data_IF_092579197169
#
_entry.id   IF_092579197169
#
_cell.length_a   1.000
_cell.length_b   1.000
_cell.length_c   1.000
_cell.angle_alpha   90.00
_cell.angle_beta   90.00
_cell.angle_gamma   90.00
#
_symmetry.space_group_name_H-M   'P 1'
#
loop_
_entity.id
_entity.type
_entity.pdbx_description
1 polymer ?
#
# COMPACT_ATOMS: atom_id res chain seq x y z
N UNK A 1 26.61 13.97 -10.83
CA UNK A 1 25.24 13.82 -10.71
C UNK A 1 24.79 13.95 -12.40
N UNK A 2 24.97 14.74 -12.95
CA UNK A 2 24.78 14.95 -14.18
C UNK A 2 25.33 13.85 -15.28
N UNK A 3 26.47 13.42 -15.26
CA UNK A 3 26.80 11.81 -15.63
C UNK A 3 26.41 10.69 -15.67
N UNK A 4 25.60 10.70 -14.27
CA UNK A 4 24.53 9.87 -13.66
C UNK A 4 23.37 9.98 -14.60
N UNK A 5 22.98 10.92 -14.43
CA UNK A 5 21.82 11.45 -14.87
C UNK A 5 21.42 11.30 -17.08
N UNK A 6 22.64 11.42 -17.55
CA UNK A 6 23.10 11.82 -18.83
C UNK A 6 22.67 10.15 -19.40
N UNK A 7 24.03 9.55 -18.55
CA UNK A 7 23.94 7.93 -19.17
C UNK A 7 21.93 7.32 -18.26
N UNK A 8 21.11 8.00 -17.81
CA UNK A 8 19.84 7.03 -17.42
C UNK A 8 19.39 7.68 -18.63
N UNK A 9 19.15 8.85 -19.17
CA UNK A 9 18.71 9.50 -20.46
C UNK A 9 19.17 8.70 -21.42
N UNK A 10 20.41 8.15 -22.10
CA UNK A 10 20.65 7.43 -22.91
C UNK A 10 20.38 6.04 -22.95
N UNK A 11 20.11 5.29 -21.75
CA UNK A 11 19.99 3.98 -21.08
C UNK A 11 18.11 4.09 -21.67
N UNK A 12 17.56 5.03 -21.52
CA UNK A 12 16.12 4.83 -21.89
C UNK A 12 15.55 5.34 -23.18
N UNK A 13 16.14 6.15 -23.56
CA UNK A 13 16.43 5.96 -25.39
C UNK A 13 16.62 4.94 -26.04
N UNK A 14 18.01 4.42 -25.58
CA UNK A 14 18.11 2.97 -25.89
C UNK A 14 16.57 1.85 -26.31
N UNK A 15 16.20 1.73 -24.76
CA UNK A 15 14.47 0.91 -24.59
C UNK A 15 13.62 1.44 -25.31
N UNK A 16 14.05 2.50 -25.51
CA UNK A 16 12.41 2.40 -26.29
C UNK A 16 12.75 3.07 -28.04
N UNK A 17 13.91 2.46 -28.39
CA UNK A 17 14.30 2.54 -30.05
C UNK A 17 13.90 1.15 -30.45
N UNK A 18 12.76 0.53 -29.52
CA UNK A 18 12.39 -1.04 -29.64
C UNK A 18 11.12 -1.09 -29.44
N UNK A 19 10.05 0.42 -29.24
CA UNK A 19 9.10 0.76 -28.47
C UNK A 19 7.79 -0.41 -29.59
N UNK A 20 6.87 -0.80 -29.15
CA UNK A 20 5.97 -0.90 -29.75
C UNK A 20 4.44 -0.95 -29.37
N UNK A 21 3.55 -0.64 -29.68
CA UNK A 21 2.00 -0.40 -28.86
C UNK A 21 1.60 -1.44 -28.03
N UNK A 22 2.03 -3.02 -28.72
CA UNK A 22 1.71 -3.67 -27.88
C UNK A 22 2.65 -3.54 -26.16
N UNK A 23 3.92 -3.26 -26.29
CA UNK A 23 4.93 -3.41 -25.20
C UNK A 23 4.24 -1.69 -24.46
N UNK A 24 4.37 -0.93 -25.12
CA UNK A 24 3.31 0.33 -24.29
C UNK A 24 1.77 0.01 -23.80
N UNK A 25 0.94 -0.63 -24.24
CA UNK A 25 -0.34 -1.52 -23.24
C UNK A 25 0.48 -2.28 -22.22
N UNK A 26 1.46 -3.36 -22.77
CA UNK A 26 1.56 -4.41 -21.56
C UNK A 26 2.08 -3.41 -20.67
N UNK A 27 3.66 -2.48 -20.87
CA UNK A 27 3.88 -1.91 -19.31
C UNK A 27 3.18 -0.96 -19.05
N UNK A 28 1.76 -0.16 -19.58
CA UNK A 28 0.85 0.61 -18.78
C UNK A 28 0.26 -0.23 -18.04
N UNK A 29 -0.31 -1.35 -18.45
CA UNK A 29 -1.20 -2.27 -17.98
C UNK A 29 -0.11 -2.79 -16.69
N UNK A 30 0.76 -3.41 -16.29
CA UNK A 30 2.06 -3.56 -15.54
C UNK A 30 1.67 -2.62 -14.65
N UNK A 31 2.23 -1.42 -14.85
CA UNK A 31 2.77 0.44 -14.27
C UNK A 31 1.35 0.30 -13.68
N UNK A 32 -0.14 0.19 -13.79
CA UNK A 32 -1.10 0.53 -12.99
C UNK A 32 -1.23 -0.63 -11.56
N UNK A 33 -0.68 -1.58 -11.47
CA UNK A 33 -0.76 -2.25 -10.33
C UNK A 33 0.13 -1.77 -9.01
N UNK A 34 1.30 -0.81 -9.62
CA UNK A 34 1.71 0.03 -8.65
C UNK A 34 1.59 1.46 -8.83
N UNK A 35 0.45 1.80 -9.07
CA UNK A 35 -0.10 2.83 -9.26
C UNK A 35 -1.96 2.88 -8.54
N UNK A 36 -2.21 2.91 -9.18
CA UNK A 36 -4.30 2.99 -9.34
C UNK A 36 -4.61 1.84 -8.51
N UNK A 37 -3.74 0.69 -9.25
CA UNK A 37 -4.11 -0.47 -8.29
C UNK A 37 -4.13 -1.19 -6.85
N UNK A 38 -3.67 -0.03 -5.92
CA UNK A 38 -3.68 0.01 -4.74
C UNK A 38 -5.39 0.14 -4.21
N UNK A 39 -5.99 1.27 -5.13
CA UNK A 39 -7.20 0.69 -4.63
C UNK A 39 -8.09 -0.21 -4.46
N UNK A 40 -7.61 -1.47 -5.33
CA UNK A 40 -8.20 -2.30 -5.71
C UNK A 40 -7.83 -3.35 -4.69
N UNK A 41 -6.41 -3.69 -4.54
CA UNK A 41 -5.57 -4.78 -3.77
C UNK A 41 -5.38 -4.50 -2.58
N UNK A 42 -5.27 -3.18 -1.57
CA UNK A 42 -5.05 -3.47 -0.69
C UNK A 42 -7.06 -3.38 0.33
N UNK A 43 -8.08 -3.01 -0.41
CA UNK A 43 -9.22 -3.34 0.36
C UNK A 43 -9.54 -5.31 0.06
N UNK A 44 -8.83 -5.81 -1.48
CA UNK A 44 -9.32 -7.05 -1.28
C UNK A 44 -8.40 -7.89 -0.16
N UNK A 45 -7.31 -7.52 0.04
CA UNK A 45 -6.52 -8.07 1.23
C UNK A 45 -7.14 -7.44 2.76
N UNK A 46 -7.93 -6.71 3.06
CA UNK A 46 -8.31 -6.17 3.97
C UNK A 46 -9.58 -7.58 4.26
N UNK A 47 -10.37 -7.46 2.96
CA UNK A 47 -11.42 -7.74 3.71
C UNK A 47 -11.75 -9.61 3.03
N UNK A 48 -10.91 -9.83 2.00
CA UNK A 48 -10.76 -11.36 1.24
C UNK A 48 -9.55 -12.18 1.87
N UNK A 49 -8.71 -11.34 2.20
CA UNK A 49 -7.59 -12.33 2.69
C UNK A 49 -7.42 -12.65 4.21
N UNK A 50 -6.53 -11.29 5.09
CA UNK A 50 -6.45 -11.39 6.42
C UNK A 50 -6.76 -10.12 6.83
N UNK A 51 -7.36 -9.20 7.55
CA UNK A 51 -7.72 -7.96 8.17
C UNK A 51 -6.76 -7.76 8.63
N UNK A 52 -5.81 -8.11 9.75
CA UNK A 52 -4.47 -8.31 10.36
C UNK A 52 -3.63 -7.39 9.28
N UNK A 53 -3.21 -8.69 8.45
CA UNK A 53 -2.09 -8.15 7.29
C UNK A 53 -2.59 -7.29 6.41
N UNK A 54 -3.98 -6.80 6.11
CA UNK A 54 -4.28 -6.14 5.34
C UNK A 54 -4.36 -4.46 5.67
N UNK A 55 -4.95 -4.43 7.11
CA UNK A 55 -4.81 -3.50 7.63
C UNK A 55 -3.15 -3.11 7.87
N UNK A 56 -2.46 -3.48 8.25
CA UNK A 56 -0.81 -3.29 8.59
C UNK A 56 -0.91 -2.61 7.49
N UNK A 57 -0.96 -3.54 6.37
CA UNK A 57 -0.41 -2.86 5.03
C UNK A 57 -0.56 -2.06 4.59
N UNK A 58 -1.77 -1.49 4.96
CA UNK A 58 -2.56 0.24 4.97
C UNK A 58 -1.74 1.03 5.03
N UNK A 59 -1.64 1.08 6.46
CA UNK A 59 -0.69 1.84 7.02
C UNK A 59 0.28 1.96 7.30
N UNK A 60 1.23 0.88 6.44
CA UNK A 60 2.89 0.95 6.45
C UNK A 60 2.90 1.38 4.95
N UNK A 61 2.21 1.11 3.98
CA UNK A 61 1.71 2.07 2.57
C UNK A 61 1.81 3.75 2.64
N UNK A 62 0.99 3.86 3.90
CA UNK A 62 0.60 5.22 3.53
C UNK A 62 1.87 6.22 4.21
N UNK A 63 2.61 5.28 5.36
CA UNK A 63 3.85 6.13 5.94
C UNK A 63 5.02 6.10 5.13
N UNK A 64 4.84 4.69 4.58
CA UNK A 64 5.74 4.34 2.89
C UNK A 64 5.56 6.19 1.93
N UNK A 65 4.31 5.80 1.92
CA UNK A 65 3.79 7.13 1.08
C UNK A 65 4.50 8.85 1.42
N UNK A 66 4.56 9.05 2.24
CA UNK A 66 4.88 9.77 3.38
C UNK A 66 6.29 10.36 3.18
N UNK A 67 7.41 8.79 3.37
CA UNK A 67 8.57 8.82 3.43
C UNK A 67 9.33 9.27 1.97
N UNK A 68 8.34 8.73 0.89
CA UNK A 68 8.55 9.33 -0.12
C UNK A 68 8.55 10.10 -1.30
N UNK A 69 7.26 11.02 -0.81
CA UNK A 69 7.30 11.94 -0.86
C UNK A 69 8.51 13.57 -0.01
N UNK A 70 8.07 12.75 1.06
CA UNK A 70 9.68 13.62 1.98
C UNK A 70 11.10 13.58 0.88
N UNK A 71 10.99 12.28 0.55
CA UNK A 71 12.81 12.13 -0.14
C UNK A 71 12.52 12.54 -1.77
N UNK A 72 11.42 12.87 -2.15
CA UNK A 72 11.37 13.59 -3.17
C UNK A 72 11.98 15.32 -3.15
N UNK A 73 10.60 15.75 -2.04
CA UNK A 73 11.15 17.10 -2.03
C UNK A 73 12.76 17.13 -1.85
N UNK A 74 13.04 16.56 -1.01
CA UNK A 74 14.64 16.59 -0.72
C UNK A 74 15.72 16.62 -1.93
N UNK A 75 15.71 15.38 -2.23
CA UNK A 75 16.41 15.27 -3.80
C UNK A 75 16.21 16.20 -4.80
N UNK A 76 14.80 16.87 -4.96
CA UNK A 76 14.08 16.97 -5.96
C UNK A 76 14.60 17.25 -7.49
N UNK A 77 15.06 15.82 -7.74
CA UNK A 77 15.45 15.20 -8.70
C UNK A 77 14.45 15.82 -10.58
N UNK A 78 14.43 16.47 -11.39
CA UNK A 78 13.90 16.13 -12.42
C UNK A 78 13.59 14.65 -13.27
N UNK A 79 12.97 14.48 -13.93
CA UNK A 79 12.70 13.17 -14.32
C UNK A 79 12.96 12.86 -15.50
N UNK A 80 12.98 11.88 -16.19
CA UNK A 80 14.04 11.99 -18.12
C UNK A 80 13.58 12.68 -18.67
N UNK A 81 12.07 12.63 -19.17
CA UNK A 81 11.65 13.42 -19.67
C UNK A 81 11.69 15.15 -19.50
N UNK A 82 12.13 15.68 -18.56
CA UNK A 82 12.34 17.31 -18.29
C UNK A 82 13.54 17.54 -18.95
N UNK A 83 14.69 16.48 -18.85
CA UNK A 83 15.99 16.81 -19.77
C UNK A 83 16.00 16.09 -20.65
N UNK A 84 15.05 15.45 -21.24
CA UNK A 84 14.92 15.19 -22.95
C UNK A 84 13.94 14.55 -23.36
N UNK A 85 13.55 15.90 -23.81
CA UNK A 85 11.74 15.69 -24.24
C UNK A 85 11.49 14.68 -25.46
N UNK A 86 12.33 14.22 -25.62
CA UNK A 86 12.18 12.82 -26.77
C UNK A 86 12.02 12.00 -26.41
N UNK A 87 11.54 11.84 -25.13
CA UNK A 87 11.63 10.67 -23.59
C UNK A 87 9.86 10.46 -24.17
N UNK A 88 9.27 9.38 -24.18
CA UNK A 88 8.05 9.13 -24.39
C UNK A 88 6.96 10.37 -24.52
N UNK A 89 5.55 10.16 -24.73
CA UNK A 89 4.63 11.09 -24.49
C UNK A 89 3.81 11.05 -22.77
N UNK A 90 4.63 9.98 -22.41
CA UNK A 90 4.15 9.49 -21.07
C UNK A 90 4.51 10.54 -19.93
N UNK A 91 3.71 11.50 -18.83
CA UNK A 91 4.36 11.96 -18.16
C UNK A 91 3.72 12.31 -16.54
N UNK A 92 4.40 12.87 -15.91
CA UNK A 92 3.74 12.48 -14.30
C UNK A 92 4.05 13.90 -13.71
N UNK A 93 3.45 14.10 -12.56
CA UNK A 93 3.66 15.00 -11.78
C UNK A 93 4.86 14.70 -10.78
N UNK A 94 5.30 16.02 -10.32
CA UNK A 94 6.10 15.71 -8.96
C UNK A 94 8.31 15.49 -9.37
N UNK A 95 8.86 15.12 -8.67
CA UNK A 95 10.48 15.07 -8.76
C UNK A 95 10.28 13.18 -9.20
N UNK A 96 11.40 12.96 -9.67
CA UNK A 96 11.39 11.65 -10.08
C UNK A 96 12.44 11.06 -9.05
N UNK A 97 12.81 11.08 -8.19
CA UNK A 97 13.86 10.13 -7.19
C UNK A 97 13.07 10.64 -5.77
N UNK A 98 12.60 9.25 -5.06
CA UNK A 98 12.92 7.68 -5.16
C UNK A 98 11.35 7.64 -6.00
N UNK A 99 11.33 6.53 -6.94
CA UNK A 99 9.74 6.38 -7.06
C UNK A 99 9.12 5.21 -6.46
N UNK A 100 8.13 5.58 -6.61
CA UNK A 100 7.41 5.57 -5.54
C UNK A 100 6.48 4.12 -5.85
N UNK A 101 6.43 3.85 -7.15
CA UNK A 101 5.70 2.72 -7.66
C UNK A 101 6.86 1.26 -7.22
N UNK A 102 7.78 1.89 -7.39
CA UNK A 102 9.19 0.38 -7.22
C UNK A 102 9.00 0.75 -5.56
N UNK A 103 8.63 1.64 -4.97
CA UNK A 103 9.15 1.31 -3.34
C UNK A 103 7.71 0.54 -2.72
N UNK A 104 6.61 1.28 -3.41
CA UNK A 104 5.30 0.56 -2.88
C UNK A 104 4.71 -0.47 -3.08
N UNK A 105 4.78 -1.28 -4.48
CA UNK A 105 4.73 -2.35 -4.87
C UNK A 105 5.45 -3.72 -4.02
N UNK A 106 7.15 -3.18 -3.81
CA UNK A 106 7.58 -4.11 -3.07
C UNK A 106 7.35 -4.14 -1.58
N UNK A 107 7.02 -3.25 -1.13
CA UNK A 107 6.02 -3.81 0.24
C UNK A 107 4.90 -4.46 0.33
N UNK A 108 4.20 -3.97 -0.56
CA UNK A 108 2.68 -4.93 -0.42
C UNK A 108 2.75 -6.06 -1.24
N UNK A 109 3.33 -6.38 -2.86
CA UNK A 109 3.58 -7.72 -3.26
C UNK A 109 4.65 -8.73 -2.17
N UNK A 110 5.20 -8.32 -1.56
CA UNK A 110 5.82 -9.20 -0.24
C UNK A 110 5.25 -9.76 0.87
N UNK A 111 4.13 -8.33 1.32
CA UNK A 111 3.64 -8.82 2.57
C UNK A 111 2.62 -9.97 2.04
N UNK A 112 1.78 -9.35 0.91
CA UNK A 112 0.60 -11.12 0.20
C UNK A 112 1.70 -12.12 0.16
N UNK A 113 2.90 -12.22 -0.35
CA UNK A 113 3.59 -13.27 -0.54
C UNK A 113 4.10 -13.66 0.84
N UNK A 114 4.65 -12.98 1.81
CA UNK A 114 4.27 -13.44 3.02
C UNK A 114 3.29 -14.11 3.75
N UNK A 115 2.15 -13.61 3.75
CA UNK A 115 0.52 -13.84 4.00
C UNK A 115 0.46 -15.13 2.76
N UNK A 116 0.39 -15.29 1.70
CA UNK A 116 0.14 -16.50 1.01
C UNK A 116 1.03 -17.85 1.37
N UNK A 117 2.55 -17.62 1.95
CA UNK A 117 3.47 -18.68 2.31
C UNK A 117 3.54 -19.75 1.08
N UNK A 118 3.38 -19.51 -0.04
CA UNK A 118 3.81 -20.53 -1.06
C UNK A 118 4.73 -19.76 -2.47
N UNK A 119 5.61 -20.93 -2.53
CA UNK A 119 7.10 -20.40 -3.06
C UNK A 119 6.82 -19.75 -4.64
N UNK A 120 5.72 -20.82 -5.05
CA UNK A 120 5.13 -19.93 -6.73
C UNK A 120 4.66 -18.49 -6.72
N UNK A 121 4.23 -17.92 -5.41
CA UNK A 121 3.53 -16.89 -5.60
C UNK A 121 4.89 -16.08 -5.27
N UNK A 122 5.99 -16.13 -4.26
CA UNK A 122 6.95 -15.39 -3.98
C UNK A 122 7.85 -15.02 -5.49
N UNK A 123 7.85 -16.10 -6.18
CA UNK A 123 8.47 -16.05 -7.35
C UNK A 123 7.59 -14.96 -8.26
N UNK A 124 6.03 -15.15 -8.73
CA UNK A 124 4.91 -14.49 -9.22
C UNK A 124 5.14 -12.73 -8.77
N UNK A 125 5.52 -12.51 -7.02
CA UNK A 125 5.36 -11.37 -6.53
C UNK A 125 6.92 -10.98 -6.83
N UNK A 126 8.14 -11.49 -7.32
CA UNK A 126 9.37 -10.90 -7.33
C UNK A 126 9.09 -10.93 -8.70
N UNK A 127 8.90 -10.96 -9.52
CA UNK A 127 8.65 -10.52 -10.93
C UNK A 127 7.84 -10.12 -11.08
N UNK A 128 6.66 -9.49 -10.51
CA UNK A 128 5.84 -8.16 -10.49
C UNK A 128 6.32 -7.14 -10.03
N UNK A 129 7.37 -7.00 -9.29
CA UNK A 129 7.96 -6.28 -8.53
C UNK A 129 9.19 -5.82 -9.28
N UNK A 130 9.78 -6.60 -10.22
CA UNK A 130 10.37 -6.39 -11.10
C UNK A 130 10.01 -5.75 -12.26
N UNK A 131 8.49 -6.05 -12.62
CA UNK A 131 8.79 -5.89 -13.97
C UNK A 131 7.65 -4.29 -13.94
N UNK A 132 6.96 -4.42 -12.38
CA UNK A 132 6.63 -2.42 -12.28
C UNK A 132 7.88 -1.84 -12.35
N UNK A 133 8.98 -2.45 -11.67
CA UNK A 133 10.07 -1.23 -11.52
C UNK A 133 11.16 -1.24 -13.15
N UNK A 134 10.71 -1.76 -14.32
CA UNK A 134 10.96 -2.12 -15.46
C UNK A 134 10.08 -0.55 -16.18
N UNK A 135 8.81 -1.17 -15.83
CA UNK A 135 7.97 -0.62 -17.03
C UNK A 135 8.27 1.04 -16.96
N UNK A 136 8.37 1.70 -15.32
CA UNK A 136 8.98 2.85 -14.88
C UNK A 136 9.94 3.73 -15.88
N UNK A 137 11.30 2.70 -16.17
CA UNK A 137 12.25 2.94 -17.42
C UNK A 137 11.85 3.05 -18.50
N UNK A 138 10.86 1.55 -19.00
CA UNK A 138 10.48 1.96 -20.42
C UNK A 138 9.79 2.96 -20.47
N UNK A 139 8.48 3.50 -19.97
CA UNK A 139 7.79 4.48 -20.10
C UNK A 139 8.58 5.83 -19.99
N UNK A 140 9.67 5.83 -19.76
CA UNK A 140 10.72 7.43 -19.66
C UNK A 140 10.05 8.03 -18.51
N UNK A 141 9.53 7.38 -17.30
CA UNK A 141 8.87 8.55 -16.48
C UNK A 141 10.50 8.46 -14.86
N UNK A 142 11.21 7.47 -14.94
CA UNK A 142 11.75 7.16 -13.86
C UNK A 142 13.33 6.73 -14.56
N UNK A 143 14.48 7.26 -13.82
CA UNK A 143 15.18 7.38 -13.85
C UNK A 143 15.73 5.54 -13.36
N UNK A 144 16.68 4.52 -14.05
CA UNK A 144 16.98 3.53 -13.35
C UNK A 144 17.34 3.79 -11.81
N UNK A 145 17.98 4.36 -11.46
CA UNK A 145 18.52 4.90 -10.33
C UNK A 145 17.26 5.13 -9.47
N UNK A 146 16.25 5.69 -9.73
CA UNK A 146 15.42 6.26 -8.99
C UNK A 146 14.16 5.16 -8.63
N UNK A 147 14.49 3.85 -9.36
CA UNK A 147 13.85 2.58 -8.93
C UNK A 147 14.52 1.86 -8.06
N UNK A 148 15.71 2.01 -8.61
CA UNK A 148 16.65 1.04 -7.34
C UNK A 148 16.57 2.00 -5.75
N UNK A 149 16.68 2.97 -5.84
CA UNK A 149 16.62 3.83 -4.38
C UNK A 149 14.90 3.62 -4.09
N UNK A 150 14.17 3.55 -5.03
CA UNK A 150 12.78 2.92 -4.68
C UNK A 150 12.53 2.09 -3.79
N UNK A 151 13.54 0.71 -4.61
CA UNK A 151 13.21 -1.01 -3.90
C UNK A 151 14.16 -0.75 -2.37
N UNK A 152 15.34 0.36 -2.64
CA UNK A 152 16.25 -0.06 -1.24
C UNK A 152 14.97 0.78 0.16
N UNK A 153 14.86 1.86 -0.47
CA UNK A 153 13.72 2.63 0.40
C UNK A 153 12.56 1.61 1.01
N UNK A 154 12.06 1.13 0.21
CA UNK A 154 10.95 0.08 0.07
C UNK A 154 11.60 -1.39 1.14
N UNK A 155 12.84 -1.70 0.30
CA UNK A 155 13.07 -3.02 1.46
C UNK A 155 13.61 -2.59 2.86
N UNK A 156 14.05 -1.25 3.50
CA UNK A 156 14.52 -1.07 4.33
C UNK A 156 13.30 -0.58 5.17
N UNK A 157 12.04 -0.08 4.64
CA UNK A 157 10.62 0.17 5.47
C UNK A 157 9.47 -1.56 5.26
N UNK A 158 9.87 -2.30 4.44
CA UNK A 158 9.25 -3.78 4.74
C UNK A 158 10.17 -4.41 5.83
N UNK A 159 11.56 -4.59 6.11
CA UNK A 159 12.31 -4.88 6.99
C UNK A 159 11.91 -4.00 8.23
N UNK A 160 11.57 -3.37 8.58
CA UNK A 160 10.77 -2.35 9.71
C UNK A 160 9.59 -2.74 10.03
N UNK A 161 8.50 -2.70 9.12
CA UNK A 161 7.14 -3.36 9.34
C UNK A 161 7.70 -5.18 9.63
N UNK A 162 8.30 -6.31 9.56
CA UNK A 162 8.72 -7.11 9.57
C UNK A 162 9.28 -7.71 10.54
N UNK A 163 9.92 -6.08 11.14
CA UNK A 163 10.94 -6.24 12.83
C UNK A 163 9.67 -6.02 13.91
N UNK A 164 8.41 -5.05 13.39
CA UNK A 164 8.26 -4.11 14.80
C UNK A 164 6.63 -3.99 14.68
N UNK A 165 6.00 -4.31 13.33
CA UNK A 165 4.08 -4.04 13.21
C UNK A 165 4.04 -4.97 14.21
N UNK A 166 4.25 -6.07 14.67
CA UNK A 166 3.13 -7.32 15.79
C UNK A 166 3.76 -6.57 16.75
N UNK A 167 4.79 -6.14 17.53
CA UNK A 167 4.88 -5.36 18.67
C UNK A 167 4.26 -4.04 19.18
N UNK A 168 4.43 -3.07 18.13
CA UNK A 168 4.04 -1.98 17.34
C UNK A 168 2.41 -2.41 18.10
N UNK A 169 1.70 -3.13 17.59
CA UNK A 169 0.24 -4.14 17.64
C UNK A 169 -0.45 -4.51 18.25
N UNK A 170 0.65 -4.86 19.45
CA UNK A 170 0.58 -5.75 20.78
C UNK A 170 0.39 -4.19 21.69
N UNK A 171 1.41 -3.12 21.33
CA UNK A 171 1.45 -2.12 22.69
C UNK A 171 0.30 -1.61 22.49
N UNK A 172 -0.14 -1.18 21.05
CA UNK A 172 -1.61 -0.27 20.76
C UNK A 172 -2.32 -1.24 21.64
N UNK A 173 -2.51 -2.59 21.30
CA UNK A 173 -3.74 -3.27 22.12
C UNK A 173 -3.98 -3.36 23.02
N UNK A 174 -2.76 -3.04 24.02
CA UNK A 174 -2.68 -3.33 25.73
C UNK A 174 -2.87 -1.83 25.91
N UNK A 175 -3.11 -0.67 25.11
CA UNK A 175 -3.37 0.76 25.37
C UNK A 175 -4.69 0.92 25.16
N UNK A 176 -5.43 1.46 26.02
CA UNK A 176 -6.84 2.07 26.35
C UNK A 176 -7.18 3.09 24.74
N UNK A 177 -8.99 2.82 24.56
CA UNK A 177 -9.48 2.85 23.35
C UNK A 177 -8.30 4.84 22.66
N UNK A 178 -9.04 5.38 24.05
CA UNK A 178 -8.57 7.03 23.66
C UNK A 178 -6.90 7.04 23.22
N UNK A 179 -6.26 6.42 23.92
CA UNK A 179 -4.79 5.95 23.41
C UNK A 179 -4.33 5.50 22.23
N UNK A 180 -5.32 4.49 21.31
CA UNK A 180 -5.09 3.94 20.08
C UNK A 180 -5.89 5.40 19.35
N UNK A 181 -7.04 6.03 19.60
CA UNK A 181 -6.87 7.36 19.00
C UNK A 181 -6.18 8.44 19.19
N UNK A 182 -5.60 8.77 20.21
CA UNK A 182 -4.49 9.58 19.86
C UNK A 182 -3.36 9.11 19.23
N UNK A 183 -2.96 8.69 19.48
CA UNK A 183 -1.77 7.90 18.38
C UNK A 183 -2.36 7.96 17.18
N UNK A 184 -3.19 7.94 16.91
CA UNK A 184 -3.60 7.56 15.52
C UNK A 184 -3.53 9.19 14.98
N UNK A 185 -4.13 10.05 15.47
CA UNK A 185 -4.07 11.58 15.56
C UNK A 185 -2.70 12.35 15.67
N UNK A 186 -1.66 11.78 16.21
CA UNK A 186 -0.16 12.08 16.15
C UNK A 186 0.14 11.81 15.10
N UNK A 187 0.09 10.23 14.51
CA UNK A 187 0.72 9.83 13.36
C UNK A 187 -0.20 10.82 12.37
N UNK A 188 -1.13 10.66 12.38
CA UNK A 188 -1.60 11.99 11.21
C UNK A 188 -1.45 13.15 11.16
N UNK A 189 -1.23 13.70 12.34
CA UNK A 189 -0.59 15.14 12.46
C UNK A 189 0.81 15.58 11.60
N UNK A 190 1.68 14.30 11.36
CA UNK A 190 2.88 14.45 11.01
C UNK A 190 2.63 14.43 9.20
N UNK A 191 1.69 14.10 8.64
CA UNK A 191 1.59 13.90 7.27
C UNK A 191 1.44 15.53 7.31
N UNK A 192 0.28 16.38 8.00
CA UNK A 192 -0.14 17.91 7.82
C UNK A 192 1.13 18.70 8.23
N UNK A 193 1.94 18.11 9.62
CA UNK A 193 3.45 18.92 9.16
C UNK A 193 4.35 18.78 8.43
N UNK A 194 4.32 18.01 7.71
CA UNK A 194 4.76 17.44 6.48
C UNK A 194 4.76 18.83 5.39
N UNK A 195 3.13 18.77 5.10
CA UNK A 195 2.73 19.64 4.09
C UNK A 195 3.13 21.42 4.54
N UNK A 196 2.79 21.35 5.62
CA UNK A 196 2.90 22.92 5.83
C UNK A 196 4.45 23.62 6.19
N UNK A 197 5.62 21.89 6.13
CA UNK A 197 6.76 22.33 5.70
C UNK A 197 7.16 22.59 4.35
N UNK A 198 6.52 20.76 3.61
CA UNK A 198 6.80 21.10 2.32
C UNK A 198 5.85 21.20 1.13
N UNK A 199 5.12 22.62 1.02
CA UNK A 199 3.59 22.34 0.22
C UNK A 199 3.62 21.90 -0.80
N UNK A 200 4.85 21.55 -1.73
CA UNK A 200 4.45 21.04 -3.04
C UNK A 200 4.22 19.81 -3.27
N UNK A 201 3.58 19.01 -2.41
CA UNK A 201 3.04 17.98 -2.94
C UNK A 201 1.23 18.12 -1.62
N UNK A 202 0.43 18.60 -2.24
CA UNK A 202 -1.18 18.54 -1.65
C UNK A 202 -1.48 17.25 -1.64
N UNK A 203 -1.41 16.18 -2.49
CA UNK A 203 -1.81 14.88 -1.83
C UNK A 203 -1.62 14.63 -0.38
N UNK A 204 -0.82 14.89 0.13
CA UNK A 204 -0.13 14.21 1.48
C UNK A 204 -1.33 14.57 2.80
N UNK A 205 -2.07 15.93 2.70
CA UNK A 205 -3.17 16.19 2.83
C UNK A 205 -4.46 15.32 3.46
N UNK A 206 -4.12 14.69 1.82
CA UNK A 206 -5.26 13.24 1.61
C UNK A 206 -4.99 12.15 2.47
N UNK A 207 -3.45 11.57 2.39
CA UNK A 207 -3.08 10.84 3.26
C UNK A 207 -3.08 10.54 4.64
N UNK A 208 -3.21 11.97 5.12
CA UNK A 208 -2.81 11.98 6.54
C UNK A 208 -4.49 11.68 7.03
N UNK A 209 -5.81 12.30 6.25
CA UNK A 209 -6.73 11.75 6.34
C UNK A 209 -7.29 10.81 6.59
N UNK A 210 -6.39 9.43 5.16
CA UNK A 210 -7.09 8.07 5.07
C UNK A 210 -6.23 7.87 6.25
N UNK A 211 -4.58 7.95 6.62
CA UNK A 211 -4.48 7.29 7.85
C UNK A 211 -4.99 7.67 8.86
N UNK A 212 -5.39 9.02 9.49
CA UNK A 212 -6.25 8.70 10.91
C UNK A 212 -7.68 8.30 10.21
N UNK A 213 -8.31 7.84 9.46
CA UNK A 213 -9.53 7.23 9.24
C UNK A 213 -9.16 5.74 9.98
N UNK A 214 -8.45 5.52 8.61
CA UNK A 214 -7.73 3.91 8.61
C UNK A 214 -7.43 3.41 10.17
N UNK A 215 -6.71 3.74 10.53
CA UNK A 215 -6.28 3.55 12.05
C UNK A 215 -6.79 3.66 13.48
N UNK A 216 -8.22 4.86 13.41
CA UNK A 216 -9.21 5.32 14.08
C UNK A 216 -9.93 3.92 13.84
N UNK A 217 -10.70 3.66 12.37
CA UNK A 217 -11.28 2.50 12.10
C UNK A 217 -10.87 1.28 12.85
N UNK A 218 -9.68 1.18 12.51
CA UNK A 218 -9.30 -0.22 13.17
C UNK A 218 -8.86 -0.04 15.13
N UNK A 219 -9.35 1.07 15.48
CA UNK A 219 -9.59 0.86 17.26
C UNK A 219 -10.73 0.45 17.34
N UNK A 220 -11.86 1.26 16.16
CA UNK A 220 -12.93 0.91 16.47
C UNK A 220 -13.76 -0.48 15.96
N UNK A 221 -12.70 -1.22 15.21
CA UNK A 221 -13.12 -2.47 14.53
C UNK A 221 -12.85 -3.35 15.92
N UNK A 222 -11.87 -3.24 16.29
CA UNK A 222 -11.33 -4.30 17.64
C UNK A 222 -12.13 -3.91 18.97
N UNK A 223 -12.92 -2.59 19.13
CA UNK A 223 -13.56 -2.62 20.39
C UNK A 223 -15.26 -2.98 19.77
N UNK A 224 -15.69 -3.33 18.85
CA UNK A 224 -17.56 -3.60 18.75
C UNK A 224 -17.51 -4.25 17.43
N UNK A 225 -16.36 -4.82 16.40
CA UNK A 225 -16.75 -5.64 15.69
C UNK A 225 -15.93 -6.83 15.97
N UNK A 226 -16.65 -7.85 14.97
CA UNK A 226 -15.35 -9.12 14.77
C UNK A 226 -15.17 -8.85 13.30
N UNK A 227 -13.51 -9.10 13.14
CA UNK A 227 -12.61 -8.56 11.82
C UNK A 227 -13.07 -9.57 10.94
N UNK A 228 -12.96 -8.99 9.83
CA UNK A 228 -13.33 -10.01 8.83
C UNK A 228 -12.44 -10.94 8.27
N UNK A 229 -12.22 -11.87 8.74
CA UNK A 229 -11.25 -12.99 8.73
C UNK A 229 -12.28 -14.34 8.46
N UNK A 230 -11.53 -15.21 7.26
CA UNK A 230 -12.04 -16.45 6.34
C UNK A 230 -13.28 -16.06 5.97
N UNK A 231 -14.20 -17.18 6.23
CA UNK A 231 -15.44 -17.75 5.14
C UNK A 231 -15.51 -17.91 3.79
N UNK A 232 -16.73 -18.71 3.65
CA UNK A 232 -16.66 -18.81 2.09
C UNK A 232 -16.31 -18.22 1.10
N UNK A 233 -15.63 -18.71 -0.08
CA UNK A 233 -15.85 -17.91 -1.28
C UNK A 233 -16.54 -16.80 -2.16
N UNK A 234 -17.51 -17.35 -1.74
CA UNK A 234 -18.46 -16.35 -2.08
C UNK A 234 -18.92 -15.32 -1.47
N UNK A 235 -18.74 -15.41 -0.18
CA UNK A 235 -18.91 -14.60 1.46
C UNK A 235 -18.09 -13.61 0.84
N UNK A 236 -16.74 -13.99 0.52
CA UNK A 236 -15.24 -13.23 0.35
C UNK A 236 -15.62 -12.07 -1.43
N UNK A 237 -16.43 -12.52 -2.15
CA UNK A 237 -16.45 -12.30 -3.17
C UNK A 237 -17.50 -10.61 -2.87
N UNK A 238 -18.68 -10.98 -2.25
CA UNK A 238 -19.93 -10.37 -2.14
C UNK A 238 -19.14 -9.24 -0.97
N UNK A 239 -18.40 -9.53 -0.06
CA UNK A 239 -17.30 -8.42 0.76
C UNK A 239 -16.82 -7.20 0.35
N UNK A 240 -16.19 -8.43 -1.03
CA UNK A 240 -15.39 -7.27 -2.17
C UNK A 240 -15.99 -6.35 -2.81
N UNK A 241 -17.40 -7.33 -3.58
CA UNK A 241 -18.04 -6.41 -4.38
C UNK A 241 -18.71 -4.90 -3.93
N UNK A 242 -19.88 -5.51 -2.39
CA UNK A 242 -20.06 -4.49 -1.66
C UNK A 242 -19.08 -3.46 -1.39
N UNK A 243 -17.95 -3.08 -0.75
CA UNK A 243 -17.57 -2.73 0.24
C UNK A 243 -16.29 -1.98 -0.96
N UNK A 244 -15.94 -2.62 -2.33
CA UNK A 244 -15.63 -2.05 -3.14
C UNK A 244 -16.27 -0.76 -3.55
N UNK A 245 -17.36 -1.02 -4.09
CA UNK A 245 -18.85 -0.31 -4.89
C UNK A 245 -18.97 1.08 -4.08
N UNK A 246 -18.97 1.01 -2.97
CA UNK A 246 -19.04 1.83 -2.00
C UNK A 246 -17.89 2.87 -1.69
N UNK A 247 -16.94 2.19 -2.05
CA UNK A 247 -15.56 2.85 -2.12
C UNK A 247 -15.35 3.63 -3.08
N UNK A 248 -15.13 3.26 -4.09
CA UNK A 248 -15.29 3.73 -5.54
C UNK A 248 -16.97 5.13 -5.50
N UNK A 249 -17.92 4.71 -5.36
CA UNK A 249 -19.05 5.43 -5.43
C UNK A 249 -18.52 6.96 -4.19
N UNK A 250 -17.97 7.05 -2.93
CA UNK A 250 -17.39 7.73 -2.35
C UNK A 250 -16.61 8.31 -3.05
N UNK A 251 -15.57 7.90 -3.59
CA UNK A 251 -14.54 8.39 -4.37
C UNK A 251 -14.41 9.48 -5.39
N UNK A 252 -15.43 9.24 -5.83
CA UNK A 252 -15.86 9.49 -7.32
C UNK A 252 -17.30 10.79 -6.96
N UNK A 253 -17.62 10.93 -5.82
CA UNK A 253 -18.78 12.27 -5.30
C UNK A 253 -17.90 13.33 -4.60
N UNK A 254 -17.20 12.00 -3.81
CA UNK A 254 -16.75 13.53 -2.38
C UNK A 254 -15.89 14.18 -3.27
N UNK A 255 -14.95 13.82 -4.45
CA UNK A 255 -14.10 14.60 -5.44
C UNK A 255 -14.96 16.15 -5.71
N UNK A 256 -16.12 15.92 -5.92
CA UNK A 256 -16.73 17.36 -6.52
C UNK A 256 -16.69 18.17 -5.37
N UNK A 257 -16.91 17.65 -4.12
CA UNK A 257 -17.07 19.01 -2.67
C UNK A 257 -16.02 19.54 -3.12
N UNK A 258 -14.44 19.46 -3.47
CA UNK A 258 -13.38 19.74 -2.86
C UNK A 258 -13.19 20.81 -3.78
N UNK A 259 -13.46 21.92 -3.18
CA UNK A 259 -12.84 23.42 -4.00
C UNK A 259 -11.61 23.49 -4.97
N UNK A 260 -11.71 24.06 -5.76
CA UNK A 260 -10.48 23.78 -6.94
C UNK A 260 -8.98 25.35 -5.65
N UNK A 261 -10.01 26.36 -5.27
CA UNK A 261 -9.04 27.04 -4.86
C UNK A 261 -8.40 26.00 -3.11
N UNK A 262 -7.06 26.22 -3.34
CA UNK A 262 -6.49 25.33 -2.09
C UNK A 262 -6.00 26.44 -1.05
N UNK A 263 -7.65 26.59 -0.38
CA UNK A 263 -7.55 27.51 0.75
C UNK A 263 -8.17 26.67 1.93
N UNK A 264 -8.38 26.92 3.15
CA UNK A 264 -8.96 26.17 4.63
C UNK A 264 -9.76 25.33 4.20
N UNK A 265 -10.59 25.57 3.21
CA UNK A 265 -12.05 24.80 2.79
C UNK A 265 -11.66 23.38 2.05
N UNK A 266 -10.35 23.68 1.20
CA UNK A 266 -9.80 22.47 0.23
C UNK A 266 -9.35 21.68 1.42
N UNK A 267 -8.34 22.14 2.24
CA UNK A 267 -7.67 21.49 3.09
C UNK A 267 -8.54 20.72 3.68
N UNK A 268 -9.55 21.35 4.82
CA UNK A 268 -10.22 20.32 5.86
C UNK A 268 -11.02 19.08 5.09
N UNK A 269 -11.48 19.38 3.62
CA UNK A 269 -12.20 18.49 2.77
C UNK A 269 -11.68 17.43 1.86
N UNK A 270 -10.31 17.57 1.53
CA UNK A 270 -9.51 16.99 1.50
C UNK A 270 -9.12 16.35 2.72
N UNK A 271 -9.04 16.61 3.70
CA UNK A 271 -8.71 15.67 4.79
C UNK A 271 -9.72 14.47 5.26
N UNK A 272 -11.28 15.23 5.54
CA UNK A 272 -12.23 14.48 5.95
C UNK A 272 -12.34 13.53 5.34
N UNK A 273 -12.56 13.49 3.83
CA UNK A 273 -12.76 12.87 2.53
C UNK A 273 -12.40 11.40 2.70
N UNK A 274 -10.72 11.82 2.67
CA UNK A 274 -9.71 10.68 2.89
C UNK A 274 -9.70 10.03 4.36
N UNK A 275 -10.22 10.65 5.35
CA UNK A 275 -10.86 10.28 6.31
C UNK A 275 -11.86 9.02 6.59
N UNK A 276 -12.79 9.86 5.95
CA UNK A 276 -14.07 8.74 5.59
C UNK A 276 -13.75 7.25 4.79
N UNK A 277 -12.94 7.53 3.93
CA UNK A 277 -12.62 6.02 2.81
C UNK A 277 -11.54 5.34 4.00
N UNK A 278 -10.64 5.93 4.86
CA UNK A 278 -10.15 5.22 5.64
C UNK A 278 -10.66 4.78 6.96
N UNK A 279 -11.52 4.85 7.42
CA UNK A 279 -12.51 4.79 8.11
C UNK A 279 -13.75 3.80 7.77
N UNK A 280 -13.87 3.61 6.25
CA UNK A 280 -14.68 2.47 5.58
C UNK A 280 -14.18 1.30 5.46
N UNK A 281 -12.77 1.71 4.87
CA UNK A 281 -11.46 0.40 4.41
C UNK A 281 -11.53 -0.43 5.83
N UNK A 282 -11.74 0.13 7.27
CA UNK A 282 -10.90 -0.66 8.39
C UNK A 282 -12.26 -0.99 9.22
N UNK A 283 -13.57 0.05 8.99
CA UNK A 283 -14.72 -0.17 10.24
C UNK A 283 -15.59 -0.38 9.16
N UNK A 284 -16.28 0.63 8.68
CA UNK A 284 -17.23 0.55 8.16
C UNK A 284 -18.24 -0.37 7.31
N UNK A 285 -16.89 -0.82 6.00
CA UNK A 285 -17.25 -2.08 5.65
C UNK A 285 -17.43 -3.46 6.00
N UNK A 286 -16.25 -3.44 7.32
CA UNK A 286 -16.45 -4.34 8.03
C UNK A 286 -17.64 -4.61 9.08
N UNK A 287 -18.23 -3.43 9.58
CA UNK A 287 -19.56 -3.44 10.12
C UNK A 287 -20.83 -3.51 9.15
N UNK A 288 -20.75 -3.20 8.17
CA UNK A 288 -21.71 -3.79 6.87
C UNK A 288 -21.90 -5.11 6.74
N UNK A 289 -20.72 -5.64 7.08
CA UNK A 289 -20.55 -7.12 6.85
C UNK A 289 -20.71 -7.66 7.37
N UNK A 290 -20.82 -7.45 9.04
CA UNK A 290 -21.05 -8.00 10.11
C UNK A 290 -22.81 -8.33 9.57
N UNK A 291 -23.20 -7.35 9.86
CA UNK A 291 -24.99 -6.60 9.68
C UNK A 291 -25.14 -7.83 8.43
N UNK A 292 -24.75 -7.91 7.23
CA UNK A 292 -25.34 -8.51 6.64
C UNK A 292 -24.87 -10.11 6.39
N UNK A 293 -24.30 -10.66 7.36
CA UNK A 293 -24.14 -12.32 7.69
C UNK A 293 -23.17 -12.43 6.58
N UNK A 294 -22.48 -11.87 6.06
CA UNK A 294 -21.18 -12.15 5.18
C UNK A 294 -20.08 -12.49 6.18
N UNK A 295 -20.05 -12.36 7.44
CA UNK A 295 -18.57 -12.95 7.99
C UNK A 295 -19.24 -14.60 8.85
N UNK A 296 -18.06 -14.58 9.09
CA UNK A 296 -18.25 -16.48 9.36
C UNK A 296 -18.70 -16.06 11.24
N UNK A 297 -19.32 -17.32 11.67
CA UNK A 297 -20.30 -16.95 12.43
C UNK A 297 -19.22 -17.50 13.79
N UNK A 298 -19.45 -17.36 15.10
CA UNK A 298 -18.58 -17.79 15.71
C UNK A 298 -18.23 -19.27 16.33
N UNK A 299 -19.06 -19.80 15.48
CA UNK A 299 -18.58 -21.19 15.37
C UNK A 299 -17.44 -22.32 14.40
N UNK A 300 -17.41 -21.26 13.12
CA UNK A 300 -16.81 -21.33 12.23
C UNK A 300 -15.51 -20.82 11.66
N UNK A 301 -14.78 -19.86 12.75
CA UNK A 301 -13.36 -20.31 12.81
C UNK A 301 -12.52 -21.38 12.90
N UNK A 302 -12.08 -21.51 12.02
CA UNK A 302 -10.60 -22.82 12.10
C UNK A 302 -9.53 -21.91 12.23
N UNK A 303 -8.99 -22.39 13.53
CA UNK A 303 -8.13 -21.24 14.25
C UNK A 303 -7.27 -21.02 13.24
N UNK A 304 -6.57 -19.91 13.05
CA UNK A 304 -5.59 -19.88 12.22
C UNK A 304 -4.19 -20.01 12.44
N UNK A 305 -4.28 -20.68 13.90
CA UNK A 305 -2.69 -21.24 14.27
C UNK A 305 -2.53 -22.53 13.89
N UNK A 306 -3.15 -23.04 13.17
CA UNK A 306 -2.44 -24.56 12.36
C UNK A 306 -2.50 -24.27 10.92
N UNK A 307 -0.79 -23.54 11.18
CA UNK A 307 -0.38 -23.74 10.21
C UNK A 307 0.44 -25.11 9.55
N UNK A 308 1.08 -25.71 8.24
CA UNK A 308 0.64 -27.09 8.12
C UNK A 308 2.01 -27.71 9.31
N UNK A 309 1.71 -28.69 9.70
CA UNK A 309 2.36 -29.31 10.36
C UNK A 309 3.64 -29.74 10.55
N UNK A 310 4.65 -29.08 10.62
CA UNK A 310 5.75 -29.51 10.52
C UNK A 310 5.70 -31.05 10.72
N UNK A 311 6.52 -31.91 9.60
CA UNK A 311 6.50 -33.37 9.64
C UNK A 311 7.60 -33.40 10.80
N UNK A 312 7.22 -33.91 11.79
CA UNK A 312 7.65 -34.82 12.79
C UNK A 312 8.98 -35.85 12.22
N UNK A 313 10.09 -35.49 12.27
CA UNK A 313 11.24 -36.47 12.08
C UNK A 313 10.77 -37.57 13.37
N UNK A 314 10.56 -38.94 13.35
CA UNK A 314 10.75 -40.05 14.07
C UNK A 314 12.04 -40.25 15.27
N UNK A 315 12.01 -39.69 16.26
CA UNK A 315 13.06 -40.42 17.02
C UNK A 315 13.11 -41.61 17.41
N UNK A 316 14.14 -42.63 16.86
CA UNK A 316 14.80 -43.11 16.84
C UNK A 316 15.19 -43.86 18.59
N UNK A 317 14.41 -44.12 18.99
CA UNK A 317 14.75 -44.85 20.58
C UNK A 317 15.65 -45.55 20.08
N UNK A 318 17.15 -45.47 20.18
CA UNK A 318 17.49 -47.15 20.25
C UNK A 318 17.32 -47.19 21.74
N UNK A 319 16.63 -48.66 22.35
CA UNK A 319 16.59 -48.97 23.44
C UNK A 319 18.05 -49.51 23.99
N UNK A 320 19.23 -49.31 24.65
CA UNK A 320 19.81 -50.52 25.66
C UNK A 320 19.50 -50.59 26.59
N UNK A 321 19.39 -52.11 26.83
CA UNK A 321 19.31 -53.20 28.02
C UNK A 321 20.69 -53.99 27.79
N UNK A 322 21.34 -54.08 28.50
CA UNK A 322 22.39 -54.55 29.65
C UNK A 322 23.55 -54.07 29.96
#
# INVERSE_FOLDING_TARGET
>A
MDDVLNWGVQLILLVQQNRTALLDEFFRAITTLGGQGHIYIVPFVIWCLGYRTGSRMLLTLLLSALVNFGMKDVFAQPRPFDLEPAIGPDREMGFGAPSGHAQHTLIEWSLIAAWVGRRWFTVLAVLLIVLIGLSRVYLGVHFPTDVLAGWVLGGALLWLHLRHADAIAARLAAAGFGAQIATAAACSALFVVFYLLLPRTPYVVGLGGLFFGAAAGIALCRRWLRAPEGGALWQRALRYLLGIAVLLTWLAQSGKWVPEQRDLAWFVLVYLNNAVAGLWLTFGAPALFQAVRLTPGAGSAVDPAVGPASAGHPATAKSMSD
#
